data_IF_407671756093
#
_entry.id   IF_407671756093
#
_cell.length_a   1.000
_cell.length_b   1.000
_cell.length_c   1.000
_cell.angle_alpha   90.00
_cell.angle_beta   90.00
_cell.angle_gamma   90.00
#
_symmetry.space_group_name_H-M   'P 1'
#
loop_
_entity.id
_entity.type
_entity.pdbx_description
1 polymer ?
#
# COMPACT_ATOMS: atom_id res chain seq x y z
N UNK A 1 -13.61 -5.62 -12.16
CA UNK A 1 -13.08 -5.16 -12.19
C UNK A 1 -12.11 -4.54 -12.41
N UNK A 2 -11.45 -4.27 -13.03
CA UNK A 2 -10.46 -3.29 -13.56
C UNK A 2 -9.73 -2.95 -12.31
N UNK A 3 -9.40 -3.42 -11.55
CA UNK A 3 -8.90 -3.04 -11.06
C UNK A 3 -7.45 -2.59 -11.03
N UNK A 4 -6.53 -2.97 -11.42
CA UNK A 4 -5.31 -2.76 -11.12
C UNK A 4 -4.56 -2.01 -12.41
N UNK A 5 -5.71 -0.99 -12.74
CA UNK A 5 -4.94 0.21 -13.56
C UNK A 5 -4.25 1.22 -12.60
N UNK A 6 -3.18 1.63 -13.52
CA UNK A 6 -2.24 2.49 -12.82
C UNK A 6 -3.14 3.59 -11.55
N UNK A 7 -3.87 4.26 -12.37
CA UNK A 7 -4.78 5.37 -11.52
C UNK A 7 -5.26 4.65 -10.58
N UNK A 8 -6.10 3.74 -10.55
CA UNK A 8 -6.67 2.94 -9.34
C UNK A 8 -5.49 2.74 -8.08
N UNK A 9 -4.42 2.12 -8.81
CA UNK A 9 -3.62 2.07 -7.48
C UNK A 9 -2.95 3.18 -6.60
N UNK A 10 -2.72 4.41 -7.70
CA UNK A 10 -2.33 5.46 -7.13
C UNK A 10 -3.08 6.32 -5.95
N UNK A 11 -5.01 6.29 -6.90
CA UNK A 11 -5.74 6.52 -6.08
C UNK A 11 -5.38 6.01 -4.44
N UNK A 12 -5.56 4.53 -4.20
CA UNK A 12 -5.56 3.51 -3.27
C UNK A 12 -4.21 4.09 -2.29
N UNK A 13 -3.24 4.86 -2.83
CA UNK A 13 -1.91 4.95 -2.31
C UNK A 13 -2.10 6.63 -1.84
N UNK A 14 -3.10 7.31 -2.73
CA UNK A 14 -3.17 8.46 -1.53
C UNK A 14 -4.24 8.31 -0.44
N UNK A 15 -5.06 7.37 -0.61
CA UNK A 15 -5.96 7.64 0.38
C UNK A 15 -5.25 6.84 1.74
N UNK A 16 -4.24 5.63 1.23
CA UNK A 16 -3.58 5.08 2.56
C UNK A 16 -2.83 6.26 3.19
N UNK A 17 -2.08 6.93 2.28
CA UNK A 17 -1.35 8.13 3.08
C UNK A 17 -1.74 9.18 3.75
N UNK A 18 -3.15 9.43 3.54
CA UNK A 18 -4.03 10.16 4.14
C UNK A 18 -4.37 9.33 5.58
N UNK A 19 -4.78 8.04 5.50
CA UNK A 19 -5.27 7.63 6.56
C UNK A 19 -4.13 8.18 7.71
N UNK A 20 -3.09 7.56 7.17
CA UNK A 20 -1.83 7.19 7.79
C UNK A 20 -1.38 8.50 8.44
N UNK A 21 -1.63 9.83 7.83
CA UNK A 21 -1.55 10.99 8.41
C UNK A 21 -2.23 11.43 9.21
N UNK A 22 -3.37 10.85 9.14
CA UNK A 22 -4.42 11.00 10.04
C UNK A 22 -4.09 10.35 11.71
N UNK A 23 -3.82 9.18 11.24
CA UNK A 23 -3.61 8.31 12.52
C UNK A 23 -2.79 8.78 13.27
N UNK A 24 -1.45 9.21 11.98
CA UNK A 24 -0.02 9.67 13.27
C UNK A 24 -0.68 11.11 14.08
N UNK A 25 -1.13 11.91 13.29
CA UNK A 25 -2.13 13.10 13.87
C UNK A 25 -2.90 13.17 15.23
N UNK A 26 -3.36 12.15 15.41
CA UNK A 26 -4.12 11.78 16.54
C UNK A 26 -3.30 10.81 17.06
N UNK A 27 -2.30 10.63 17.21
CA UNK A 27 -1.01 9.35 18.25
C UNK A 27 -0.72 10.45 19.46
N UNK A 28 -0.95 12.02 19.56
CA UNK A 28 -0.77 12.50 20.84
C UNK A 28 -1.66 12.93 21.63
N UNK A 29 -2.90 12.44 21.46
CA UNK A 29 -3.60 12.41 22.30
C UNK A 29 -4.91 11.62 22.35
N UNK A 30 -4.84 10.39 22.14
CA UNK A 30 -5.47 9.34 23.03
C UNK A 30 -4.91 8.75 24.03
N UNK A 31 -6.07 8.20 24.16
CA UNK A 31 -5.23 7.07 25.13
C UNK A 31 -4.58 5.47 25.17
N UNK A 32 -4.11 4.85 25.76
CA UNK A 32 -3.15 3.37 25.78
C UNK A 32 -4.14 2.54 24.79
N UNK A 33 -5.09 2.42 24.95
CA UNK A 33 -6.00 1.75 23.87
C UNK A 33 -6.13 2.26 22.27
N UNK A 34 -6.17 3.43 22.36
CA UNK A 34 -6.42 3.62 21.30
C UNK A 34 -5.34 4.04 20.57
N UNK A 35 -4.22 4.15 21.17
CA UNK A 35 -2.80 4.75 20.54
C UNK A 35 -2.53 2.96 20.20
N UNK A 36 -2.90 1.99 21.10
CA UNK A 36 -2.55 0.61 20.22
C UNK A 36 -2.97 0.01 19.36
N UNK A 37 -4.46 0.36 19.08
CA UNK A 37 -4.97 0.07 17.68
C UNK A 37 -4.90 0.69 16.24
N UNK A 38 -4.01 2.17 16.66
CA UNK A 38 -4.02 3.50 15.59
C UNK A 38 -2.51 2.85 15.37
N UNK A 39 -1.58 1.95 16.32
CA UNK A 39 -0.42 1.60 15.67
C UNK A 39 -0.59 -0.05 14.73
N UNK A 40 -1.60 -1.13 15.10
CA UNK A 40 -1.61 -1.96 14.65
C UNK A 40 -2.35 -1.40 13.13
N UNK A 41 -2.84 -0.48 13.01
CA UNK A 41 -3.57 0.30 11.73
C UNK A 41 -2.32 0.78 10.71
N UNK A 42 -1.27 1.40 11.95
CA UNK A 42 -0.71 2.14 10.62
C UNK A 42 0.60 1.04 10.04
N UNK A 43 0.54 -0.11 10.84
CA UNK A 43 0.86 -1.30 10.69
C UNK A 43 0.95 -1.89 9.08
N UNK A 44 -0.74 -2.30 8.93
CA UNK A 44 -1.77 -2.11 7.80
C UNK A 44 -1.21 -1.59 6.95
N UNK A 45 -1.60 -0.78 7.31
CA UNK A 45 -1.02 0.80 6.02
C UNK A 45 0.20 0.58 5.30
N UNK A 46 1.09 0.65 5.97
CA UNK A 46 2.41 0.31 5.53
C UNK A 46 2.60 -1.30 4.70
N UNK A 47 1.86 -2.54 5.05
CA UNK A 47 2.42 -3.48 4.62
C UNK A 47 1.54 -3.45 2.80
N UNK A 48 -0.15 -2.68 2.90
CA UNK A 48 -0.72 -2.07 2.02
C UNK A 48 -0.17 -1.15 1.03
N UNK A 49 0.90 -0.26 1.26
CA UNK A 49 1.07 0.42 0.67
C UNK A 49 2.38 -0.09 0.01
N UNK A 50 3.28 -1.03 0.78
CA UNK A 50 4.28 -1.85 -0.01
C UNK A 50 3.63 -3.02 -1.14
N UNK A 51 2.56 -3.42 -1.21
CA UNK A 51 1.79 -4.21 -2.52
C UNK A 51 1.32 -3.36 -3.42
N UNK A 52 1.21 -1.88 -3.27
CA UNK A 52 0.72 -0.94 -3.71
C UNK A 52 1.94 -0.58 -4.82
N UNK A 53 3.07 -0.30 -4.01
CA UNK A 53 4.09 -0.28 -4.67
C UNK A 53 4.40 -0.93 -5.65
N UNK A 54 4.71 -2.04 -5.09
CA UNK A 54 5.21 -3.40 -5.90
C UNK A 54 4.33 -3.77 -7.44
N UNK A 55 3.29 -3.81 -6.91
CA UNK A 55 1.95 -3.39 -8.46
C UNK A 55 1.99 -3.10 -9.49
N UNK A 56 2.47 -1.23 -8.75
CA UNK A 56 3.02 -0.35 -9.92
C UNK A 56 4.04 -0.70 -10.27
N UNK A 57 5.26 -1.07 -9.50
CA UNK A 57 6.43 -1.57 -10.06
C UNK A 57 5.98 -2.63 -11.23
N UNK A 58 5.19 -3.77 -10.98
CA UNK A 58 5.25 -5.07 -11.86
C UNK A 58 4.55 -4.52 -13.09
N UNK A 59 3.75 -3.13 -12.98
CA UNK A 59 3.00 -2.88 -14.28
C UNK A 59 4.03 -1.99 -15.27
N UNK A 60 4.82 -1.36 -14.54
CA UNK A 60 5.64 -1.19 -15.13
C UNK A 60 6.66 -1.63 -16.01
N UNK A 61 7.41 -2.74 -15.50
CA UNK A 61 8.21 -3.87 -16.25
C UNK A 61 7.40 -4.61 -17.19
N UNK A 62 5.62 -4.87 -17.12
CA UNK A 62 5.28 -5.22 -17.95
C UNK A 62 4.73 -4.81 -19.26
N UNK A 63 5.14 -3.16 -19.01
CA UNK A 63 4.69 -2.60 -19.82
C UNK A 63 6.01 -2.54 -20.65
N UNK A 64 7.48 -2.44 -20.43
CA UNK A 64 8.81 -1.99 -20.44
C UNK A 64 8.73 -3.25 -21.79
N UNK A 65 8.39 -4.69 -21.08
CA UNK A 65 8.43 -5.93 -21.84
C UNK A 65 7.72 -6.00 -22.72
N UNK A 66 6.96 -4.63 -23.20
CA UNK A 66 6.05 -4.89 -24.19
C UNK A 66 4.35 -5.92 -23.63
N UNK A 67 4.29 -6.25 -22.73
CA UNK A 67 3.57 -6.90 -22.31
C UNK A 67 2.27 -6.27 -21.62
N UNK A 68 1.10 -6.97 -21.32
CA UNK A 68 0.06 -6.29 -20.87
C UNK A 68 0.31 -6.31 -19.04
N UNK A 69 0.08 -4.76 -18.61
CA UNK A 69 0.15 -4.42 -17.40
C UNK A 69 -0.94 -5.12 -16.77
N UNK A 70 -2.38 -5.29 -17.55
CA UNK A 70 -3.32 -6.03 -16.38
C UNK A 70 -2.80 -7.12 -15.74
N UNK A 71 -2.06 -8.02 -16.29
CA UNK A 71 -1.34 -9.14 -15.95
C UNK A 71 -0.66 -9.05 -14.88
N UNK A 72 -0.48 -7.82 -14.23
CA UNK A 72 0.43 -7.28 -12.66
C UNK A 72 -0.56 -8.06 -11.40
N UNK A 73 -0.26 -8.89 -10.19
CA UNK A 73 -0.96 -9.74 -9.54
C UNK A 73 -0.16 -9.15 -7.98
N UNK A 74 -1.21 -8.46 -7.14
CA UNK A 74 -0.66 -8.24 -5.87
C UNK A 74 -0.22 -9.30 -5.43
N UNK A 75 1.39 -8.99 -5.06
CA UNK A 75 1.95 -10.59 -4.22
C UNK A 75 1.54 -10.80 -2.64
N UNK A 76 2.31 -11.36 -2.24
CA UNK A 76 2.17 -12.00 -0.94
C UNK A 76 2.59 -10.74 0.17
N UNK A 77 1.94 -10.17 0.85
CA UNK A 77 2.80 -8.97 1.85
C UNK A 77 3.86 -9.82 2.50
N UNK A 78 4.12 -10.69 2.68
CA UNK A 78 5.45 -10.88 3.16
C UNK A 78 6.93 -11.10 2.69
N UNK A 79 6.25 -11.62 1.18
CA UNK A 79 7.42 -11.71 0.18
C UNK A 79 7.22 -9.74 -0.54
N UNK A 80 6.68 -8.99 -0.52
CA UNK A 80 6.94 -7.65 -0.69
C UNK A 80 7.31 -7.16 0.24
N UNK A 81 7.87 -7.65 1.53
CA UNK A 81 8.18 -7.03 2.95
C UNK A 81 9.91 -6.99 2.71
N UNK A 82 9.87 -8.83 2.14
CA UNK A 82 11.45 -8.75 2.26
C UNK A 82 11.94 -8.59 1.37
N UNK A 83 11.44 -8.15 -0.16
CA UNK A 83 11.76 -7.43 -1.34
C UNK A 83 12.46 -5.89 -0.59
N UNK A 84 11.95 -5.44 -0.20
CA UNK A 84 12.03 -4.05 0.56
C UNK A 84 13.06 -3.86 1.59
N UNK A 85 13.76 -4.87 1.95
CA UNK A 85 14.38 -4.62 3.43
C UNK A 85 16.06 -4.97 3.15
#
# INVERSE_FOLDING_TARGET
>A
MGLVADENISARIERLVAEEHDLRSREQGDDAEALEKDAARLRAIEVELDVCWDLLRQRRALRDAGEDPAHAMPRNPDTVERYWQ
#
